data_IF_463201438921
#
_entry.id   IF_463201438921
#
_cell.length_a   1.000
_cell.length_b   1.000
_cell.length_c   1.000
_cell.angle_alpha   90.00
_cell.angle_beta   90.00
_cell.angle_gamma   90.00
#
_symmetry.space_group_name_H-M   'P 1'
#
loop_
_entity.id
_entity.type
_entity.pdbx_description
1 polymer ?
#
# COMPACT_ATOMS: atom_id res chain seq x y z
N UNK A 1 -30.49 22.30 -49.71
CA UNK A 1 -29.72 23.21 -48.81
C UNK A 1 -29.71 21.53 -47.31
N UNK A 2 -28.58 21.87 -47.25
CA UNK A 2 -28.15 21.80 -45.55
C UNK A 2 -28.35 20.41 -44.99
N UNK A 3 -27.14 19.39 -45.47
CA UNK A 3 -27.14 17.95 -44.81
C UNK A 3 -25.48 17.78 -44.50
N UNK A 4 -24.86 18.25 -44.96
CA UNK A 4 -23.28 18.53 -44.48
C UNK A 4 -22.89 18.65 -43.63
N UNK A 5 -23.57 19.92 -42.52
CA UNK A 5 -22.34 20.32 -41.44
C UNK A 5 -22.72 19.75 -40.21
N UNK A 6 -23.64 18.66 -40.12
CA UNK A 6 -24.00 17.94 -39.04
C UNK A 6 -23.06 16.83 -38.67
N UNK A 7 -21.98 15.91 -39.44
CA UNK A 7 -21.02 14.80 -39.33
C UNK A 7 -20.23 15.38 -39.14
N UNK A 8 -19.74 16.33 -39.18
CA UNK A 8 -18.16 17.45 -39.02
C UNK A 8 -18.11 17.37 -37.95
N UNK A 9 -19.13 17.90 -37.00
CA UNK A 9 -19.42 18.37 -35.48
C UNK A 9 -19.40 17.24 -34.65
N UNK A 10 -19.72 15.79 -34.92
CA UNK A 10 -19.87 14.70 -34.30
C UNK A 10 -18.43 14.22 -33.94
N UNK A 11 -17.18 14.09 -35.33
CA UNK A 11 -15.95 13.74 -35.22
C UNK A 11 -14.76 14.41 -34.23
N UNK A 12 -15.68 15.97 -33.87
CA UNK A 12 -14.37 16.76 -32.79
C UNK A 12 -15.03 16.38 -31.28
N UNK A 13 -15.90 15.15 -30.96
CA UNK A 13 -16.59 14.44 -29.90
C UNK A 13 -15.06 13.50 -29.57
N UNK A 14 -14.79 12.97 -29.98
CA UNK A 14 -13.54 12.08 -29.60
C UNK A 14 -12.43 12.16 -29.42
N UNK A 15 -12.13 13.28 -28.41
CA UNK A 15 -11.32 13.59 -28.01
C UNK A 15 -10.61 12.32 -27.02
N UNK A 16 -9.86 11.55 -27.45
CA UNK A 16 -9.77 10.87 -26.69
C UNK A 16 -8.65 11.45 -25.87
N UNK A 17 -8.86 11.56 -24.41
CA UNK A 17 -7.67 11.37 -23.57
C UNK A 17 -7.15 10.49 -23.29
N UNK A 18 -5.74 10.99 -23.77
CA UNK A 18 -4.74 9.93 -23.61
C UNK A 18 -4.69 10.21 -22.26
N UNK A 19 -4.60 9.56 -21.04
CA UNK A 19 -4.39 9.18 -19.76
C UNK A 19 -2.43 8.82 -20.43
N UNK A 20 -1.96 9.57 -20.39
CA UNK A 20 0.19 9.42 -20.42
C UNK A 20 0.27 8.16 -19.30
N UNK A 21 0.57 7.24 -19.46
CA UNK A 21 0.91 6.35 -18.22
C UNK A 21 1.93 6.85 -17.46
N UNK A 22 2.10 6.85 -16.49
CA UNK A 22 2.65 7.25 -15.29
C UNK A 22 3.49 6.39 -14.98
N UNK A 23 4.68 6.49 -15.06
CA UNK A 23 6.64 6.44 -14.80
C UNK A 23 5.72 5.19 -13.28
N UNK A 24 4.80 5.61 -12.10
CA UNK A 24 4.85 5.58 -11.05
C UNK A 24 3.80 3.82 -11.32
N UNK A 25 3.17 3.84 -12.23
CA UNK A 25 2.01 2.80 -12.68
C UNK A 25 3.21 1.37 -12.72
N UNK A 26 4.04 1.91 -13.69
CA UNK A 26 5.16 0.94 -13.16
C UNK A 26 6.14 -0.06 -11.76
N UNK A 27 5.33 0.41 -10.45
CA UNK A 27 6.32 -0.07 -9.42
C UNK A 27 4.88 -0.39 -8.93
N UNK A 28 5.66 -1.85 -9.04
CA UNK A 28 4.71 -3.54 -8.07
C UNK A 28 5.48 -3.34 -6.19
N UNK A 29 5.13 -2.35 -5.89
CA UNK A 29 5.42 -2.46 -3.93
C UNK A 29 5.56 -4.12 -3.91
N UNK A 30 4.31 -4.63 -4.25
CA UNK A 30 4.61 -6.39 -3.51
C UNK A 30 5.88 -7.45 -3.84
N UNK A 31 6.47 -6.67 -4.97
CA UNK A 31 7.78 -7.85 -5.82
C UNK A 31 8.44 -7.65 -4.82
N UNK A 32 9.30 -9.00 -4.20
CA UNK A 32 10.12 -10.05 -3.47
C UNK A 32 9.48 -9.56 -1.57
N UNK A 33 8.50 -9.74 -1.45
CA UNK A 33 7.42 -9.32 -0.16
C UNK A 33 7.40 -10.66 0.14
N UNK A 34 8.14 -11.80 -0.62
CA UNK A 34 7.28 -13.20 -0.17
C UNK A 34 8.20 -13.78 0.87
N UNK A 35 7.89 -14.45 1.64
CA UNK A 35 8.96 -15.64 2.94
C UNK A 35 10.48 -14.65 2.43
N UNK A 36 11.49 -15.59 1.97
CA UNK A 36 12.94 -15.14 2.10
C UNK A 36 13.58 -15.00 0.79
N UNK A 37 12.51 -14.51 0.30
CA UNK A 37 12.72 -13.89 -1.05
C UNK A 37 13.24 -12.12 -1.29
N UNK A 38 13.67 -11.70 -0.66
CA UNK A 38 14.03 -10.11 -0.95
C UNK A 38 13.78 -9.26 -0.14
N UNK A 39 13.20 -9.51 1.15
CA UNK A 39 12.81 -8.96 2.48
C UNK A 39 12.55 -7.18 2.20
N UNK A 40 11.80 -7.69 1.34
CA UNK A 40 10.85 -5.97 0.83
C UNK A 40 10.02 -5.79 1.91
N UNK A 41 9.06 -4.60 1.64
CA UNK A 41 7.95 -4.48 2.14
C UNK A 41 7.01 -3.05 1.44
N UNK A 42 5.60 -3.18 1.12
CA UNK A 42 4.80 -2.58 0.60
C UNK A 42 4.48 -1.24 1.39
N UNK A 43 5.52 -0.59 2.16
CA UNK A 43 5.21 0.44 3.10
C UNK A 43 5.09 1.90 2.20
N UNK A 44 3.91 2.38 2.91
CA UNK A 44 4.20 3.80 2.60
C UNK A 44 4.89 4.46 2.48
N UNK A 45 5.90 5.20 1.34
CA UNK A 45 7.22 6.09 1.91
C UNK A 45 7.32 6.95 0.88
N UNK A 46 8.07 8.10 0.82
CA UNK A 46 8.70 9.00 -0.24
C UNK A 46 10.29 8.69 -0.48
N UNK A 47 10.82 9.40 -1.58
CA UNK A 47 12.30 8.94 -1.71
C UNK A 47 13.17 9.66 -0.73
N UNK A 48 13.60 8.57 -0.18
CA UNK A 48 14.82 9.41 1.53
C UNK A 48 13.85 9.63 2.26
N UNK A 49 12.73 9.06 2.42
CA UNK A 49 11.53 9.98 3.67
C UNK A 49 12.35 9.05 4.72
N UNK A 50 12.26 9.71 5.51
CA UNK A 50 12.48 8.73 7.18
C UNK A 50 11.29 7.90 7.64
N UNK A 51 10.53 8.40 7.29
CA UNK A 51 8.83 7.40 7.69
C UNK A 51 8.53 6.68 6.63
N UNK A 52 8.68 5.52 7.22
CA UNK A 52 8.54 3.64 6.16
C UNK A 52 6.74 3.56 6.88
N UNK A 53 5.64 3.68 6.54
CA UNK A 53 4.62 3.30 6.89
C UNK A 53 3.84 2.22 6.51
N UNK A 54 3.89 1.33 7.18
CA UNK A 54 3.54 0.00 6.53
C UNK A 54 3.09 -1.15 7.35
N UNK A 55 2.70 -1.92 6.85
CA UNK A 55 1.76 -3.50 7.50
C UNK A 55 3.10 -4.09 8.15
N UNK A 56 2.87 -4.90 9.29
CA UNK A 56 3.37 -5.63 10.40
C UNK A 56 2.45 -6.94 10.28
N UNK A 57 2.79 -7.98 9.51
CA UNK A 57 1.85 -9.60 9.02
C UNK A 57 2.44 -10.58 10.03
N UNK A 58 1.60 -11.45 10.38
CA UNK A 58 2.11 -12.76 11.09
C UNK A 58 1.70 -13.63 10.37
N UNK A 59 2.22 -14.71 9.76
CA UNK A 59 4.21 -14.67 9.89
C UNK A 59 4.68 -13.07 9.27
N UNK A 60 5.56 -12.72 9.76
CA UNK A 60 6.52 -11.60 9.14
C UNK A 60 7.89 -11.85 8.50
N UNK A 61 8.28 -11.21 7.03
CA UNK A 61 9.82 -11.10 7.18
C UNK A 61 10.48 -10.46 7.63
N UNK A 62 11.72 -10.11 7.27
CA UNK A 62 12.41 -9.43 7.87
C UNK A 62 12.42 -7.45 7.68
N UNK A 63 11.68 -7.37 6.40
CA UNK A 63 10.65 -6.24 5.71
C UNK A 63 9.78 -5.99 6.92
N UNK A 64 9.18 -7.09 8.36
CA UNK A 64 7.48 -7.14 8.99
C UNK A 64 6.39 -7.43 8.14
N UNK A 65 7.06 -7.71 6.70
CA UNK A 65 5.43 -8.01 5.89
C UNK A 65 5.98 -9.23 5.17
N UNK A 66 4.85 -10.44 5.06
CA UNK A 66 5.00 -11.49 4.51
C UNK A 66 3.82 -11.61 3.38
N UNK A 67 4.23 -11.54 1.77
CA UNK A 67 3.25 -11.88 1.11
C UNK A 67 1.79 -12.45 1.61
N UNK A 68 2.47 -13.74 1.54
CA UNK A 68 1.21 -14.80 1.67
C UNK A 68 0.78 -14.85 3.70
N UNK A 69 1.17 -14.02 4.68
CA UNK A 69 0.47 -13.92 5.48
C UNK A 69 -0.85 -13.63 5.32
N UNK A 70 -1.94 -14.08 6.22
CA UNK A 70 -3.35 -14.05 6.16
C UNK A 70 -3.91 -12.88 7.45
N UNK A 71 -3.05 -12.88 8.32
CA UNK A 71 -2.67 -11.39 9.67
C UNK A 71 -1.85 -10.54 9.63
N UNK A 72 -2.34 -9.75 10.98
CA UNK A 72 -1.59 -8.44 10.72
C UNK A 72 -1.68 -7.87 11.79
N UNK A 73 -0.36 -7.64 12.54
CA UNK A 73 -0.17 -7.05 13.97
C UNK A 73 -0.44 -5.81 13.86
N UNK A 74 -0.80 -5.12 12.94
CA UNK A 74 -0.48 -3.50 12.89
C UNK A 74 -0.10 -2.84 12.10
N UNK A 75 0.38 -1.42 12.05
CA UNK A 75 1.18 -0.77 11.09
C UNK A 75 2.47 0.07 11.88
N UNK A 76 3.82 -0.29 11.41
CA UNK A 76 4.91 0.06 11.88
C UNK A 76 5.03 1.97 10.97
N UNK A 77 5.87 2.23 11.76
CA UNK A 77 6.63 3.82 11.15
C UNK A 77 7.57 3.66 10.59
N UNK A 78 9.00 3.00 10.85
CA UNK A 78 10.14 2.14 10.56
C UNK A 78 10.13 0.78 9.98
N UNK A 79 10.70 0.57 8.70
CA UNK A 79 11.83 -0.18 8.64
C UNK A 79 12.73 0.05 7.60
N UNK A 80 13.43 -1.45 7.72
CA UNK A 80 14.96 -1.38 7.03
C UNK A 80 14.55 -2.00 5.59
N UNK A 81 14.39 -1.89 4.48
CA UNK A 81 13.62 -2.90 3.97
C UNK A 81 15.26 -3.65 3.07
N UNK A 82 15.12 -5.16 2.68
CA UNK A 82 16.00 -6.02 1.87
C UNK A 82 17.16 -6.33 2.78
N UNK A 83 17.25 -6.27 4.17
CA UNK A 83 18.41 -6.43 4.95
C UNK A 83 18.21 -8.01 5.89
N UNK A 84 19.27 -8.78 6.54
CA UNK A 84 18.84 -10.19 6.91
C UNK A 84 18.52 -9.85 8.21
N UNK A 85 19.11 -11.32 8.59
CA UNK A 85 18.62 -11.75 10.16
C UNK A 85 17.50 -11.47 10.81
N UNK A 86 17.12 -10.84 11.58
CA UNK A 86 15.30 -10.22 12.07
C UNK A 86 14.91 -9.41 11.66
N UNK A 87 15.65 -8.29 10.69
CA UNK A 87 15.05 -7.07 9.97
C UNK A 87 15.29 -6.11 11.48
N UNK A 88 14.96 -4.67 10.94
CA UNK A 88 15.50 -3.59 11.75
C UNK A 88 14.64 -2.80 11.70
N UNK A 89 13.94 -2.32 12.37
CA UNK A 89 13.03 -0.93 12.59
C UNK A 89 11.46 -1.66 13.53
N UNK A 90 10.82 -1.26 13.16
CA UNK A 90 9.23 -2.02 13.58
C UNK A 90 8.59 -1.10 14.28
N UNK A 91 9.23 0.13 14.41
CA UNK A 91 8.88 1.49 15.81
C UNK A 91 7.68 1.76 15.46
N UNK A 92 7.18 2.46 16.71
CA UNK A 92 5.94 2.83 16.88
C UNK A 92 4.52 1.97 16.03
N UNK A 93 4.20 1.10 16.35
CA UNK A 93 3.09 0.00 15.85
C UNK A 93 1.92 0.39 16.41
N UNK A 94 0.53 0.48 15.56
CA UNK A 94 -0.57 1.03 15.61
C UNK A 94 -1.14 0.00 14.77
N UNK A 95 -2.64 -0.08 15.61
CA UNK A 95 -3.71 -1.35 15.01
C UNK A 95 -4.50 -0.30 15.37
N UNK A 96 -5.30 -0.44 14.24
CA UNK A 96 -7.19 -0.08 14.87
C UNK A 96 -7.63 -0.93 15.00
N UNK A 97 -8.56 -0.62 16.00
CA UNK A 97 -9.73 -1.98 16.38
C UNK A 97 -10.96 -0.82 16.92
N UNK A 98 -12.01 -1.78 17.14
CA UNK A 98 -12.90 -1.32 18.01
C UNK A 98 -13.31 -2.17 19.57
N UNK A 99 -13.35 -1.61 20.55
CA UNK A 99 -13.48 -1.86 22.01
C UNK A 99 -12.41 -1.80 22.41
N UNK A 100 -11.75 -2.73 23.34
CA UNK A 100 -10.42 -2.90 24.40
C UNK A 100 -9.38 -3.39 22.86
N UNK A 101 -8.75 -2.92 23.33
CA UNK A 101 -7.41 -2.92 22.49
C UNK A 101 -6.50 -4.68 22.91
N UNK A 102 -6.45 -5.14 21.71
CA UNK A 102 -5.78 -6.14 22.14
C UNK A 102 -4.10 -6.47 21.00
N UNK A 103 -3.47 -7.42 21.70
CA UNK A 103 -2.13 -7.98 20.78
C UNK A 103 -2.16 -8.61 19.70
N UNK A 104 -3.39 -9.66 19.59
CA UNK A 104 -3.91 -10.66 18.72
C UNK A 104 -3.60 -10.15 17.08
N UNK A 105 -2.76 -10.65 16.07
CA UNK A 105 -3.27 -10.50 14.88
C UNK A 105 -4.43 -10.92 14.46
N UNK A 106 -4.88 -9.91 13.35
CA UNK A 106 -6.03 -9.64 12.73
C UNK A 106 -6.13 -10.35 11.63
N UNK A 107 -7.55 -10.74 10.85
CA UNK A 107 -7.55 -11.12 9.75
C UNK A 107 -7.07 -9.98 8.51
N UNK A 108 -6.31 -10.32 7.25
CA UNK A 108 -6.43 -9.23 5.96
C UNK A 108 -7.33 -9.88 5.05
N UNK A 109 -8.18 -8.81 4.06
CA UNK A 109 -8.28 -9.07 3.04
C UNK A 109 -7.28 -8.85 2.06
N UNK A 110 -7.34 -10.05 1.37
CA UNK A 110 -5.70 -9.66 0.50
C UNK A 110 -6.58 -9.16 -1.38
N UNK A 111 -7.77 -9.35 -1.65
CA UNK A 111 -8.53 -9.11 -2.29
C UNK A 111 -8.47 -7.78 -2.34
N UNK A 112 -8.43 -6.81 -1.32
CA UNK A 112 -8.32 -6.12 -0.69
C UNK A 112 -7.20 -4.92 -0.30
N UNK A 113 -6.08 -5.62 -0.62
CA UNK A 113 -5.09 -4.92 -0.29
C UNK A 113 -4.13 -4.70 -1.77
N UNK A 114 -3.88 -3.29 -1.53
CA UNK A 114 -3.01 -2.52 -2.75
C UNK A 114 -1.99 -1.38 -2.18
N UNK A 115 -0.80 -1.77 -2.87
CA UNK A 115 -0.08 -0.79 -2.63
C UNK A 115 0.48 -0.06 -3.57
N UNK A 116 1.19 1.55 -3.84
CA UNK A 116 1.52 1.99 -4.65
C UNK A 116 2.95 3.23 -3.92
N UNK A 117 3.13 3.81 -5.34
CA UNK A 117 4.41 4.66 -4.43
C UNK A 117 3.66 5.86 -3.79
N UNK A 118 3.94 5.66 -2.41
CA UNK A 118 3.53 6.62 -1.36
C UNK A 118 2.73 6.19 -0.75
N UNK A 119 1.87 5.26 -1.32
CA UNK A 119 -0.14 4.49 -0.61
C UNK A 119 0.06 3.29 -0.20
N UNK A 120 -0.70 2.56 0.45
CA UNK A 120 -0.67 1.30 1.08
C UNK A 120 -2.29 1.43 1.58
N UNK A 121 -3.00 0.46 1.52
CA UNK A 121 -4.49 0.12 1.79
C UNK A 121 -4.56 -1.34 1.97
N UNK A 122 -5.39 -1.59 3.15
CA UNK A 122 -5.76 -2.67 3.13
C UNK A 122 -7.27 -2.92 4.30
N UNK A 123 -7.82 -3.74 3.84
CA UNK A 123 -9.03 -4.17 4.45
C UNK A 123 -8.80 -5.27 5.96
N UNK A 124 -9.65 -4.49 6.88
CA UNK A 124 -9.11 -6.16 7.68
C UNK A 124 -10.93 -6.19 8.47
N UNK A 125 -11.44 -7.37 7.79
CA UNK A 125 -12.76 -8.11 8.07
C UNK A 125 -13.31 -7.85 9.55
N UNK A 126 -12.01 -8.67 10.56
CA UNK A 126 -12.61 -8.83 11.94
C UNK A 126 -13.35 -7.53 12.39
N UNK A 127 -12.56 -6.14 12.19
CA UNK A 127 -12.90 -5.28 12.71
C UNK A 127 -14.00 -4.46 11.36
N UNK A 128 -14.20 -4.52 10.48
CA UNK A 128 -14.74 -3.95 8.97
C UNK A 128 -14.23 -1.83 8.80
N UNK A 129 -12.76 -2.54 9.23
CA UNK A 129 -12.06 -1.51 9.01
C UNK A 129 -10.89 -1.42 7.68
N UNK A 130 -11.34 -0.17 6.75
CA UNK A 130 -10.72 0.58 5.88
C UNK A 130 -9.03 0.79 6.53
N UNK A 131 -7.95 0.49 5.92
CA UNK A 131 -6.80 1.31 6.97
C UNK A 131 -6.21 1.80 5.53
N UNK A 132 -6.06 2.85 5.66
CA UNK A 132 -5.27 3.67 4.48
C UNK A 132 -4.22 4.44 4.69
N UNK A 133 -2.85 4.39 4.31
CA UNK A 133 -1.37 4.97 4.54
C UNK A 133 -0.95 5.82 3.64
N UNK A 134 -0.10 6.78 4.37
CA UNK A 134 0.71 7.61 3.16
C UNK A 134 1.89 8.46 4.16
N UNK A 135 2.46 8.93 3.60
CA UNK A 135 3.91 9.39 4.50
C UNK A 135 4.59 10.52 3.34
N UNK A 136 4.91 11.46 4.23
CA UNK A 136 5.95 12.57 3.87
C UNK A 136 7.33 12.16 4.51
N UNK A 137 8.09 12.98 4.14
CA UNK A 137 9.62 12.75 4.78
C UNK A 137 9.78 12.61 6.50
N UNK A 138 8.73 13.53 7.22
CA UNK A 138 8.88 12.91 8.33
C UNK A 138 7.52 12.31 9.41
N UNK A 139 6.48 12.42 8.79
CA UNK A 139 5.11 11.69 9.50
C UNK A 139 4.61 10.71 8.61
N UNK A 140 4.03 9.76 8.92
CA UNK A 140 2.49 9.22 8.60
C UNK A 140 1.56 9.18 8.91
N UNK A 141 0.61 9.35 7.62
CA UNK A 141 -0.72 9.49 7.82
C UNK A 141 -1.85 8.20 7.99
N UNK A 142 -2.30 8.40 8.46
CA UNK A 142 -3.12 7.10 8.66
C UNK A 142 -4.79 7.92 8.15
N UNK A 143 -5.59 6.94 7.38
CA UNK A 143 -7.23 7.63 7.00
C UNK A 143 -8.01 6.07 7.20
#
# INVERSE_FOLDING_TARGET
MHKFPLFLALLLLIGKTGHSQSVLDYVNLFICTAGDHGQLDPSATVPFGMVKLGPETEPGNHGGYDYNAQKIKGFSHSRVPGVGCRGAGGSVLLKPGIGEPTDAAVGIDKEREEASPGYYRVYLPDAQIDCELTANNYAGFHC
#
